data_IF_927223810823
#
_entry.id   IF_927223810823
#
_cell.length_a   1.000
_cell.length_b   1.000
_cell.length_c   1.000
_cell.angle_alpha   90.00
_cell.angle_beta   90.00
_cell.angle_gamma   90.00
#
_symmetry.space_group_name_H-M   'P 1'
#
loop_
_entity.id
_entity.type
_entity.pdbx_description
1 polymer ?
#
# COMPACT_ATOMS: atom_id res chain seq x y z
N UNK A 1 -15.68 32.46 -18.87
CA UNK A 1 -14.37 32.50 -17.63
C UNK A 1 -13.38 30.83 -18.15
N UNK A 2 -12.77 31.09 -18.78
CA UNK A 2 -11.47 30.18 -19.00
C UNK A 2 -11.06 29.85 -17.60
N UNK A 3 -11.61 28.52 -16.99
CA UNK A 3 -10.90 28.20 -16.01
C UNK A 3 -8.94 28.28 -16.61
N UNK A 4 -8.46 28.42 -15.51
CA UNK A 4 -6.47 28.78 -15.39
C UNK A 4 -6.32 27.48 -15.80
N UNK A 5 -5.66 26.80 -16.90
CA UNK A 5 -5.41 25.41 -17.64
C UNK A 5 -4.19 25.05 -16.16
N UNK A 6 -3.51 25.26 -15.51
CA UNK A 6 -3.10 25.96 -14.40
C UNK A 6 -3.41 25.25 -13.12
N UNK A 7 -4.55 26.41 -12.43
CA UNK A 7 -5.45 25.66 -11.86
C UNK A 7 -5.87 24.38 -11.96
N UNK A 8 -6.58 23.96 -13.10
CA UNK A 8 -6.88 22.25 -13.63
C UNK A 8 -5.67 21.49 -13.14
N UNK A 9 -4.57 21.90 -13.61
CA UNK A 9 -3.65 21.36 -13.21
C UNK A 9 -3.31 20.91 -11.24
N UNK A 10 -3.44 21.52 -11.05
CA UNK A 10 -3.33 22.03 -9.19
C UNK A 10 -4.01 21.18 -8.86
N UNK A 11 -5.31 21.37 -9.59
CA UNK A 11 -6.78 20.49 -8.98
C UNK A 11 -6.15 19.01 -8.91
N UNK A 12 -6.34 19.00 -10.21
CA UNK A 12 -5.56 17.28 -10.64
C UNK A 12 -4.44 16.74 -9.58
N UNK A 13 -3.47 17.23 -9.43
CA UNK A 13 -2.91 17.23 -8.23
C UNK A 13 -2.99 16.46 -6.66
N UNK A 14 -3.73 17.67 -6.97
CA UNK A 14 -4.57 17.71 -5.38
C UNK A 14 -4.88 15.97 -5.14
N UNK A 15 -6.17 16.06 -6.41
CA UNK A 15 -7.30 14.44 -6.47
C UNK A 15 -5.97 13.14 -6.60
N UNK A 16 -5.28 13.23 -7.22
CA UNK A 16 -3.55 12.57 -7.16
C UNK A 16 -3.33 11.98 -5.86
N UNK A 17 -2.87 13.49 -5.06
CA UNK A 17 -2.45 13.60 -3.88
C UNK A 17 -3.06 12.63 -2.60
N UNK A 18 -4.86 12.74 -2.94
CA UNK A 18 -5.98 12.22 -1.93
C UNK A 18 -5.69 10.82 -2.18
N UNK A 19 -5.73 10.66 -3.49
CA UNK A 19 -6.21 9.32 -3.66
C UNK A 19 -4.71 8.32 -3.62
N UNK A 20 -3.94 8.86 -4.12
CA UNK A 20 -2.18 7.75 -3.64
C UNK A 20 -1.92 8.10 -2.36
N UNK A 21 -2.84 8.93 -1.57
CA UNK A 21 -2.07 8.89 -0.46
C UNK A 21 -0.18 9.69 -0.13
N UNK A 22 0.04 10.08 -1.11
CA UNK A 22 0.96 10.92 -1.21
C UNK A 22 0.90 12.50 -0.79
N UNK A 23 2.21 12.97 -0.46
CA UNK A 23 2.40 14.68 -0.35
C UNK A 23 1.98 14.93 -2.03
N UNK A 24 1.47 16.05 -1.35
CA UNK A 24 0.83 17.33 -2.87
C UNK A 24 1.63 17.84 -3.99
N UNK A 25 3.01 17.73 -3.13
CA UNK A 25 4.33 18.18 -3.74
C UNK A 25 4.85 17.44 -5.12
N UNK A 26 4.65 15.64 -4.62
CA UNK A 26 5.07 14.60 -5.25
C UNK A 26 4.36 14.42 -6.21
N UNK A 27 2.99 14.61 -6.32
CA UNK A 27 1.57 14.63 -6.79
C UNK A 27 1.85 15.63 -8.26
N UNK A 28 2.05 16.57 -7.78
CA UNK A 28 2.87 17.96 -9.02
C UNK A 28 4.12 17.46 -9.61
N UNK A 29 4.76 17.26 -8.93
CA UNK A 29 5.85 16.33 -9.77
C UNK A 29 5.51 15.35 -10.71
N UNK A 30 4.63 14.10 -10.61
CA UNK A 30 4.04 13.26 -11.38
C UNK A 30 3.34 14.03 -12.33
N UNK A 31 2.48 14.85 -11.99
CA UNK A 31 1.53 15.36 -12.71
C UNK A 31 2.57 16.25 -14.20
N UNK A 32 3.71 17.32 -13.69
CA UNK A 32 4.59 18.21 -14.71
C UNK A 32 5.49 16.40 -15.59
N UNK A 33 6.10 15.80 -14.72
CA UNK A 33 6.30 14.71 -15.53
C UNK A 33 5.52 14.22 -17.04
N UNK A 34 4.31 13.66 -16.50
CA UNK A 34 3.73 13.30 -17.43
C UNK A 34 3.11 13.89 -18.47
N UNK A 35 3.11 15.01 -18.29
CA UNK A 35 2.92 16.40 -19.37
C UNK A 35 4.67 16.96 -20.27
N UNK A 36 5.55 16.05 -19.79
CA UNK A 36 6.80 15.96 -20.46
C UNK A 36 7.32 16.98 -20.36
N UNK A 37 7.62 17.96 -18.84
CA UNK A 37 8.30 18.66 -17.96
C UNK A 37 9.11 17.87 -16.68
N UNK A 38 10.16 18.08 -16.69
CA UNK A 38 11.02 17.76 -15.74
C UNK A 38 10.96 17.56 -14.40
N UNK A 39 10.34 18.78 -13.62
CA UNK A 39 9.51 18.99 -12.53
C UNK A 39 8.25 20.02 -12.29
N UNK A 40 7.54 20.61 -11.49
CA UNK A 40 6.68 21.28 -11.00
C UNK A 40 7.43 22.72 -11.06
N UNK A 41 8.40 23.44 -10.66
CA UNK A 41 8.56 24.70 -10.92
C UNK A 41 9.07 24.47 -12.11
N UNK A 42 9.67 23.65 -12.81
CA UNK A 42 10.01 23.58 -14.76
C UNK A 42 8.86 23.96 -15.40
N UNK A 43 7.61 23.33 -15.17
CA UNK A 43 6.09 23.48 -15.92
C UNK A 43 5.63 24.85 -15.24
N UNK A 44 5.58 25.16 -14.03
CA UNK A 44 5.13 26.85 -13.66
C UNK A 44 5.67 27.81 -14.78
N UNK A 45 7.68 27.73 -14.71
CA UNK A 45 8.04 28.76 -15.53
C UNK A 45 7.73 28.62 -17.17
N UNK A 46 7.50 27.30 -17.58
CA UNK A 46 7.41 27.27 -19.28
C UNK A 46 5.35 27.67 -19.39
N UNK A 47 4.71 27.49 -18.47
CA UNK A 47 3.41 28.33 -18.34
C UNK A 47 3.86 29.59 -18.74
N UNK A 48 4.39 30.70 -17.61
CA UNK A 48 4.65 31.85 -17.54
C UNK A 48 5.12 32.29 -18.88
N UNK A 49 6.18 31.30 -19.20
CA UNK A 49 6.51 31.56 -20.76
C UNK A 49 5.20 31.25 -22.04
N UNK A 50 4.28 31.17 -22.06
CA UNK A 50 3.38 30.50 -22.69
C UNK A 50 3.05 29.49 -23.41
N UNK A 51 4.09 28.78 -22.51
CA UNK A 51 3.45 26.96 -22.98
C UNK A 51 2.27 26.77 -22.41
N UNK A 52 1.74 26.20 -23.14
CA UNK A 52 -0.02 25.39 -22.74
C UNK A 52 -0.08 23.76 -22.64
N UNK A 53 -0.46 23.52 -22.26
CA UNK A 53 -0.74 21.60 -22.11
C UNK A 53 -1.44 21.26 -23.83
N UNK A 54 -1.38 20.24 -24.54
CA UNK A 54 -1.78 20.10 -25.42
C UNK A 54 -3.25 19.53 -25.20
N UNK A 55 -4.84 19.58 -25.65
CA UNK A 55 -5.68 18.47 -25.60
C UNK A 55 -5.44 17.09 -25.52
N UNK A 56 -4.43 16.15 -26.37
CA UNK A 56 -4.21 15.07 -25.83
C UNK A 56 -3.38 14.77 -24.65
N UNK A 57 -3.05 15.84 -24.35
CA UNK A 57 -2.09 16.26 -22.86
C UNK A 57 -3.31 16.07 -21.80
N UNK A 58 -4.00 17.08 -21.99
CA UNK A 58 -5.19 17.17 -21.02
C UNK A 58 -6.12 15.85 -20.78
N UNK A 59 -6.70 15.14 -21.99
CA UNK A 59 -7.68 14.17 -21.48
C UNK A 59 -6.76 12.96 -21.20
N UNK A 60 -5.36 12.89 -21.34
CA UNK A 60 -4.58 11.91 -20.74
C UNK A 60 -4.78 11.63 -19.06
N UNK A 61 -5.13 13.14 -18.30
CA UNK A 61 -5.36 13.42 -16.65
C UNK A 61 -6.05 12.66 -16.25
N UNK A 62 -7.52 12.28 -16.79
CA UNK A 62 -7.99 11.22 -16.35
C UNK A 62 -7.32 9.77 -15.84
N UNK A 63 -6.84 9.27 -16.52
CA UNK A 63 -5.95 8.22 -16.68
C UNK A 63 -4.70 7.96 -15.57
N UNK A 64 -4.50 9.48 -15.70
CA UNK A 64 -3.31 9.69 -14.28
C UNK A 64 -4.53 9.29 -12.98
N UNK A 65 -5.30 9.68 -13.09
CA UNK A 65 -6.24 9.96 -11.93
C UNK A 65 -6.85 8.55 -11.53
N UNK A 66 -7.08 8.03 -12.69
CA UNK A 66 -7.13 6.38 -12.48
C UNK A 66 -6.06 5.02 -12.43
N UNK A 67 -5.00 5.02 -12.55
CA UNK A 67 -3.60 4.46 -12.25
C UNK A 67 -3.71 4.48 -10.42
N UNK A 68 -4.00 3.29 -9.64
CA UNK A 68 -4.10 3.05 -8.65
C UNK A 68 -2.02 3.22 -8.60
N UNK A 69 -1.77 2.91 -7.45
CA UNK A 69 -0.48 2.40 -6.92
C UNK A 69 0.15 2.44 -8.19
N UNK A 70 1.83 2.32 -8.32
CA UNK A 70 2.50 2.15 -9.01
C UNK A 70 2.41 0.84 -9.66
N UNK A 71 2.75 0.95 -11.26
CA UNK A 71 1.90 -0.15 -11.96
C UNK A 71 2.93 -1.61 -11.35
N UNK A 72 2.47 -2.63 -11.09
CA UNK A 72 3.28 -3.62 -10.85
C UNK A 72 4.00 -4.43 -11.70
N UNK A 73 5.27 -4.32 -11.44
CA UNK A 73 5.95 -4.54 -12.72
C UNK A 73 6.41 -6.09 -12.55
N UNK A 74 5.59 -6.84 -13.44
CA UNK A 74 5.63 -7.92 -13.83
C UNK A 74 6.82 -8.86 -14.76
N UNK A 75 7.34 -7.73 -15.64
CA UNK A 75 8.46 -7.98 -16.36
C UNK A 75 9.30 -8.85 -15.62
N UNK A 76 9.81 -8.69 -14.04
CA UNK A 76 10.80 -9.49 -13.58
C UNK A 76 10.51 -10.94 -13.52
N UNK A 77 9.46 -11.35 -13.93
CA UNK A 77 8.91 -13.04 -14.09
C UNK A 77 9.03 -13.41 -15.54
N UNK A 78 8.98 -12.74 -16.42
CA UNK A 78 9.10 -12.87 -18.05
C UNK A 78 7.93 -14.09 -17.99
N UNK A 79 8.04 -15.10 -19.00
CA UNK A 79 7.66 -16.05 -19.38
C UNK A 79 7.17 -17.06 -17.97
N UNK A 80 7.58 -17.11 -17.20
CA UNK A 80 7.70 -17.91 -15.56
C UNK A 80 6.16 -17.69 -14.50
N UNK A 81 5.63 -16.59 -15.08
CA UNK A 81 4.67 -16.55 -14.51
C UNK A 81 2.68 -16.10 -15.50
N UNK A 82 2.06 -17.03 -15.19
CA UNK A 82 0.97 -17.09 -15.96
C UNK A 82 0.02 -17.03 -14.79
N UNK A 83 -0.96 -16.34 -15.17
CA UNK A 83 -2.62 -16.44 -14.63
C UNK A 83 -3.69 -16.98 -15.46
N UNK A 84 -3.98 -18.01 -14.98
CA UNK A 84 -5.20 -18.83 -15.56
C UNK A 84 -6.24 -18.73 -15.01
N UNK A 85 -7.00 -18.40 -14.14
CA UNK A 85 -8.03 -17.91 -13.50
C UNK A 85 -8.20 -16.96 -12.27
N UNK A 86 -8.98 -16.26 -11.70
CA UNK A 86 -9.60 -15.72 -11.54
C UNK A 86 -10.72 -15.24 -10.81
N UNK A 87 -11.56 -14.76 -9.94
CA UNK A 87 -13.08 -14.42 -9.44
C UNK A 87 -12.96 -13.37 -8.43
N UNK A 88 -13.58 -12.03 -8.92
CA UNK A 88 -14.34 -12.24 -10.21
C UNK A 88 -13.71 -11.82 -11.04
N UNK A 89 -14.44 -12.45 -12.72
CA UNK A 89 -13.79 -12.52 -14.09
C UNK A 89 -13.48 -10.88 -14.67
N UNK A 90 -14.32 -10.01 -14.09
CA UNK A 90 -14.31 -8.94 -14.63
C UNK A 90 -13.58 -7.83 -14.32
N UNK A 91 -12.76 -8.18 -12.97
CA UNK A 91 -11.99 -7.73 -12.31
C UNK A 91 -10.50 -7.86 -12.95
N UNK A 92 -9.11 -7.14 -12.58
CA UNK A 92 -7.95 -7.69 -13.31
C UNK A 92 -6.93 -8.58 -12.48
N UNK A 93 -6.60 -9.60 -12.94
CA UNK A 93 -5.86 -10.49 -11.95
C UNK A 93 -5.49 -10.29 -10.23
N UNK A 94 -5.05 -9.20 -10.24
CA UNK A 94 -4.17 -8.64 -9.25
C UNK A 94 -5.22 -8.26 -8.09
N UNK A 95 -6.60 -7.64 -8.93
CA UNK A 95 -7.67 -6.83 -8.19
C UNK A 95 -8.77 -7.66 -8.24
N UNK A 96 -8.77 -9.15 -8.36
CA UNK A 96 -9.68 -9.93 -8.38
C UNK A 96 -9.23 -10.61 -6.66
N UNK A 97 -10.46 -11.10 -6.08
CA UNK A 97 -10.53 -11.86 -4.67
C UNK A 97 -9.74 -12.80 -4.33
N UNK A 98 -10.09 -13.83 -5.73
CA UNK A 98 -8.88 -15.01 -5.90
C UNK A 98 -8.36 -15.00 -7.11
N UNK A 99 -6.89 -15.70 -7.35
CA UNK A 99 -6.07 -15.82 -8.46
C UNK A 99 -5.38 -17.24 -8.55
N UNK A 100 -5.45 -17.72 -9.67
CA UNK A 100 -5.04 -18.50 -9.96
C UNK A 100 -4.21 -18.70 -10.83
N UNK A 101 -2.85 -19.32 -10.93
CA UNK A 101 -2.10 -19.01 -12.10
C UNK A 101 -0.77 -20.19 -12.06
N UNK A 102 0.48 -20.21 -12.34
CA UNK A 102 1.39 -21.18 -12.54
C UNK A 102 2.66 -19.83 -12.61
N UNK A 103 3.59 -20.51 -11.77
CA UNK A 103 4.98 -19.64 -11.49
C UNK A 103 6.13 -20.80 -11.76
N UNK A 104 6.81 -20.25 -12.20
CA UNK A 104 7.98 -21.58 -12.42
C UNK A 104 7.66 -23.03 -12.81
N UNK A 105 6.65 -23.31 -13.20
CA UNK A 105 5.88 -24.64 -13.42
C UNK A 105 5.16 -25.21 -12.49
N UNK A 106 5.23 -24.51 -11.47
CA UNK A 106 4.13 -24.71 -10.19
C UNK A 106 2.65 -23.74 -10.21
N UNK A 107 1.48 -24.84 -10.27
CA UNK A 107 0.35 -23.99 -10.00
C UNK A 107 0.08 -23.84 -8.38
N UNK A 108 -0.46 -22.44 -8.73
CA UNK A 108 -0.62 -21.76 -7.36
C UNK A 108 -2.18 -21.27 -7.23
N UNK A 109 -2.61 -20.83 -6.15
CA UNK A 109 -3.51 -20.00 -5.58
C UNK A 109 -2.87 -18.77 -5.22
N UNK A 110 -3.85 -17.50 -5.21
CA UNK A 110 -3.20 -16.22 -4.07
C UNK A 110 -5.08 -15.70 -4.14
N UNK A 111 -5.23 -16.00 -2.84
CA UNK A 111 -6.13 -15.07 -1.86
C UNK A 111 -6.10 -14.71 -0.45
N UNK A 112 -7.03 -13.99 -0.12
CA UNK A 112 -6.95 -13.06 0.98
C UNK A 112 -7.90 -12.15 1.03
N UNK A 113 -8.02 -11.62 2.68
CA UNK A 113 -9.29 -10.83 2.59
C UNK A 113 -8.52 -9.28 3.61
N UNK A 114 -9.17 -8.80 4.41
CA UNK A 114 -8.01 -7.41 4.91
C UNK A 114 -7.29 -7.92 6.41
N UNK A 115 -7.65 -9.26 5.90
CA UNK A 115 -6.61 -10.02 7.88
C UNK A 115 -5.23 -10.31 7.05
N UNK A 116 -5.35 -10.97 6.27
CA UNK A 116 -4.24 -12.02 5.55
C UNK A 116 -4.51 -12.12 4.30
N UNK A 117 -3.07 -12.44 3.87
CA UNK A 117 -3.37 -12.96 2.40
C UNK A 117 -1.94 -14.54 2.27
N UNK A 118 -2.61 -15.25 1.29
CA UNK A 118 -2.10 -16.59 0.97
C UNK A 118 -1.23 -16.51 -0.53
N UNK A 119 -0.51 -17.03 -0.63
CA UNK A 119 0.22 -17.88 -1.90
C UNK A 119 0.52 -19.20 -1.65
N UNK A 120 -0.35 -20.15 -2.24
CA UNK A 120 -0.25 -21.56 -2.03
C UNK A 120 -0.49 -22.19 -3.28
N UNK A 121 -0.55 -23.39 -2.98
CA UNK A 121 -0.91 -24.95 -3.59
C UNK A 121 -1.43 -25.90 -2.69
N UNK A 122 -1.53 -27.13 -3.90
CA UNK A 122 -2.13 -28.48 -2.42
C UNK A 122 -0.84 -28.83 -1.58
N UNK A 123 -0.81 -28.51 -0.63
CA UNK A 123 -0.44 -28.98 0.99
C UNK A 123 0.32 -27.79 1.69
N UNK A 124 0.74 -26.72 1.02
CA UNK A 124 1.62 -25.49 1.38
C UNK A 124 1.12 -24.62 1.03
N UNK A 125 1.12 -23.22 2.13
CA UNK A 125 0.95 -21.87 1.77
C UNK A 125 2.01 -21.24 2.64
N UNK A 126 2.34 -19.71 1.53
CA UNK A 126 2.98 -18.75 2.37
C UNK A 126 2.04 -17.91 2.70
N UNK A 127 1.70 -17.33 3.87
CA UNK A 127 1.17 -16.63 4.33
C UNK A 127 1.65 -14.89 4.81
N UNK A 128 0.99 -14.09 4.80
CA UNK A 128 1.62 -12.90 5.36
C UNK A 128 0.10 -12.09 6.02
N UNK A 129 0.40 -11.76 7.09
CA UNK A 129 -0.61 -10.74 7.92
C UNK A 129 -0.57 -9.49 7.48
N UNK A 130 -1.43 -8.69 8.19
CA UNK A 130 -2.30 -8.03 7.92
C UNK A 130 -0.87 -6.47 8.07
N UNK A 131 -0.34 -7.16 9.15
CA UNK A 131 1.07 -5.77 9.35
C UNK A 131 2.21 -5.35 8.71
N UNK A 132 2.56 -4.41 7.52
CA UNK A 132 3.76 -4.35 6.38
C UNK A 132 4.72 -4.93 7.20
N UNK A 133 5.08 -4.99 8.79
CA UNK A 133 6.35 -5.56 9.04
C UNK A 133 5.99 -6.96 9.53
N UNK A 134 5.21 -7.38 9.10
CA UNK A 134 5.27 -8.92 9.08
C UNK A 134 5.93 -9.60 8.22
N UNK A 135 6.19 -10.84 9.01
CA UNK A 135 7.19 -11.33 7.35
C UNK A 135 6.53 -12.40 7.12
N UNK A 136 6.65 -13.16 5.75
CA UNK A 136 5.47 -14.21 5.17
C UNK A 136 5.88 -15.12 5.86
N UNK A 137 4.98 -16.25 6.12
CA UNK A 137 4.87 -17.70 6.61
C UNK A 137 4.80 -18.60 6.21
N UNK A 138 5.85 -19.47 5.78
CA UNK A 138 5.36 -21.10 4.78
C UNK A 138 4.36 -21.51 5.75
N UNK A 139 3.66 -22.46 6.01
CA UNK A 139 2.81 -23.14 6.42
C UNK A 139 2.56 -24.61 5.52
N UNK A 140 2.61 -25.81 6.38
CA UNK A 140 2.26 -26.71 5.56
C UNK A 140 0.77 -27.25 5.97
N UNK A 141 -0.20 -27.43 4.59
CA UNK A 141 -1.44 -27.76 4.85
C UNK A 141 -1.94 -29.25 4.82
N UNK A 142 -2.14 -29.62 6.30
CA UNK A 142 -2.65 -31.49 6.40
C UNK A 142 -1.31 -32.00 6.90
N UNK A 143 -1.36 -33.11 7.10
CA UNK A 143 -0.79 -34.37 7.46
C UNK A 143 -0.11 -35.52 6.14
N UNK A 144 -0.56 -35.45 4.97
CA UNK A 144 -0.12 -35.71 3.89
C UNK A 144 0.89 -35.64 2.88
N UNK A 145 1.38 -34.16 3.07
CA UNK A 145 1.62 -33.39 2.01
C UNK A 145 3.23 -33.82 1.67
N UNK A 146 3.85 -34.18 0.36
CA UNK A 146 5.25 -34.52 -0.02
C UNK A 146 6.12 -33.27 -0.16
N UNK A 147 6.42 -32.91 1.33
CA UNK A 147 7.35 -31.71 2.25
C UNK A 147 7.61 -30.73 1.03
N UNK A 148 6.95 -29.37 1.86
CA UNK A 148 7.65 -28.52 1.84
C UNK A 148 8.89 -27.77 2.07
N UNK A 149 9.52 -29.22 1.92
CA UNK A 149 11.33 -28.37 2.45
C UNK A 149 11.63 -28.86 1.12
N UNK A 150 11.26 -29.39 0.30
CA UNK A 150 11.31 -29.27 -1.27
C UNK A 150 11.30 -28.31 -2.08
N UNK A 151 10.64 -27.15 -1.58
CA UNK A 151 10.45 -26.47 -2.36
C UNK A 151 11.66 -25.39 -2.23
N UNK A 152 12.17 -24.69 -3.97
CA UNK A 152 13.62 -24.22 -4.04
C UNK A 152 13.11 -23.24 -3.37
N UNK A 153 14.40 -22.61 -2.78
CA UNK A 153 14.62 -21.35 -2.05
C UNK A 153 14.15 -20.25 -2.90
N UNK A 154 14.87 -20.14 -4.43
CA UNK A 154 14.25 -18.94 -5.57
C UNK A 154 13.11 -18.65 -5.65
N UNK A 155 12.47 -19.91 -6.02
CA UNK A 155 11.17 -20.31 -5.82
C UNK A 155 9.91 -19.48 -4.95
N UNK A 156 10.27 -19.82 -3.05
CA UNK A 156 9.82 -19.53 -2.26
C UNK A 156 10.27 -17.54 -2.51
N UNK A 157 11.09 -16.84 -2.80
CA UNK A 157 11.45 -15.43 -2.92
C UNK A 157 10.63 -14.99 -3.87
N UNK A 158 10.27 -15.62 -5.12
CA UNK A 158 9.76 -15.52 -6.34
C UNK A 158 8.00 -15.36 -5.57
N UNK A 159 7.49 -16.01 -5.27
CA UNK A 159 5.90 -16.22 -4.94
C UNK A 159 6.46 -15.32 -3.41
N UNK A 160 6.70 -15.04 -2.74
CA UNK A 160 6.88 -14.34 -1.35
C UNK A 160 6.99 -12.68 -2.24
N UNK A 161 7.67 -12.19 -3.36
CA UNK A 161 7.73 -11.13 -3.89
C UNK A 161 6.10 -10.73 -4.50
N UNK A 162 5.81 -11.78 -5.33
CA UNK A 162 4.18 -11.42 -5.48
C UNK A 162 3.19 -11.68 -4.57
N UNK A 163 3.19 -12.23 -3.38
CA UNK A 163 2.57 -12.01 -2.30
C UNK A 163 2.29 -10.73 -1.66
N UNK A 164 3.41 -10.39 -1.51
CA UNK A 164 3.65 -8.48 -1.08
C UNK A 164 3.07 -7.86 -2.69
N UNK A 165 3.35 -7.63 -3.37
CA UNK A 165 2.48 -6.99 -4.46
C UNK A 165 1.36 -7.03 -4.20
N UNK A 166 0.44 -8.23 -3.75
CA UNK A 166 -0.55 -8.67 -3.60
C UNK A 166 -1.19 -8.02 -2.02
N UNK A 167 -0.42 -7.93 -0.87
CA UNK A 167 -0.75 -7.34 0.13
C UNK A 167 -1.11 -5.95 0.21
N UNK A 168 -0.54 -5.43 -0.96
CA UNK A 168 -0.65 -3.95 -1.56
C UNK A 168 -2.45 -3.28 -1.02
N UNK A 169 -2.98 -4.32 -2.05
CA UNK A 169 -4.76 -4.48 -1.50
C UNK A 169 -5.17 -4.74 -0.15
N UNK A 170 -4.76 -5.49 0.20
CA UNK A 170 -4.65 -5.36 1.78
C UNK A 170 -5.02 -4.12 2.34
N UNK A 171 -3.43 -3.74 2.73
CA UNK A 171 -2.84 -2.57 2.81
C UNK A 171 -4.07 -1.33 2.54
N UNK A 172 -4.26 -1.31 1.72
CA UNK A 172 -5.06 0.06 0.70
C UNK A 172 -6.34 -0.49 1.32
N UNK A 173 -7.14 -1.41 1.14
CA UNK A 173 -8.96 -1.71 2.06
C UNK A 173 -8.13 -1.57 3.28
N UNK A 174 -7.55 -1.74 4.14
CA UNK A 174 -7.58 -1.37 5.93
C UNK A 174 -7.55 -0.02 6.21
N UNK A 175 -7.08 0.84 5.26
CA UNK A 175 -6.79 1.85 5.37
C UNK A 175 -7.78 2.83 4.40
N UNK A 176 -8.27 2.55 3.71
CA UNK A 176 -9.35 3.21 3.09
C UNK A 176 -10.24 4.35 3.59
N UNK A 177 -10.47 3.85 4.72
CA UNK A 177 -11.34 4.59 5.57
C UNK A 177 -10.93 5.16 6.79
N UNK A 178 -9.90 5.38 6.67
CA UNK A 178 -9.31 5.88 7.90
C UNK A 178 -9.06 7.93 7.38
N UNK A 179 -8.74 8.13 8.70
CA UNK A 179 -8.43 9.65 8.22
C UNK A 179 -7.30 10.13 7.60
N UNK A 180 -6.98 11.01 6.85
CA UNK A 180 -6.00 10.97 6.18
C UNK A 180 -4.63 11.30 7.16
N UNK A 181 -5.15 11.90 8.38
CA UNK A 181 -3.73 12.22 9.79
C UNK A 181 -3.33 10.53 10.06
N UNK A 182 -4.26 9.56 9.87
CA UNK A 182 -3.70 8.13 10.47
C UNK A 182 -2.27 7.63 9.24
N UNK A 183 -2.54 8.24 8.22
CA UNK A 183 -1.84 7.57 7.04
C UNK A 183 -0.84 8.82 6.54
N UNK A 184 -0.92 9.97 6.57
CA UNK A 184 0.11 10.76 6.62
C UNK A 184 0.07 11.66 8.22
N UNK A 185 1.07 11.23 8.74
CA UNK A 185 1.35 12.38 9.78
C UNK A 185 1.66 13.44 9.36
N UNK A 186 1.91 14.36 9.99
CA UNK A 186 2.54 15.72 10.07
C UNK A 186 3.90 16.18 10.19
N UNK A 187 4.79 17.33 9.92
CA UNK A 187 6.13 17.56 9.51
C UNK A 187 6.77 17.06 11.25
N UNK A 188 5.99 17.02 12.28
CA UNK A 188 6.65 16.92 13.30
C UNK A 188 5.90 15.37 13.58
N UNK A 189 5.31 14.48 13.06
CA UNK A 189 5.18 12.96 13.55
C UNK A 189 3.85 12.85 13.62
N UNK A 190 3.15 13.93 14.16
CA UNK A 190 2.12 13.82 14.49
C UNK A 190 0.90 12.71 14.14
N UNK A 191 0.31 11.84 14.37
CA UNK A 191 -0.85 11.42 13.70
C UNK A 191 -1.94 11.02 14.02
N UNK A 192 -2.98 10.97 13.16
CA UNK A 192 -4.46 10.82 14.22
C UNK A 192 -4.35 9.32 14.93
N UNK A 193 -5.31 8.17 15.29
CA UNK A 193 -5.60 7.24 15.72
C UNK A 193 -6.75 6.56 14.80
N UNK A 194 -6.38 5.44 14.11
CA UNK A 194 -7.63 5.40 13.05
C UNK A 194 -9.02 4.81 13.38
N UNK A 195 -8.97 4.48 15.28
CA UNK A 195 -10.11 3.89 15.69
C UNK A 195 -10.31 5.46 16.91
N UNK A 196 -10.33 6.37 16.87
CA UNK A 196 -10.50 7.89 16.94
C UNK A 196 -9.83 8.28 18.69
N UNK A 197 -8.40 7.51 19.05
CA UNK A 197 -7.75 8.03 20.19
C UNK A 197 -6.77 9.17 20.11
N UNK A 198 -7.75 10.21 19.23
CA UNK A 198 -6.93 11.79 19.23
C UNK A 198 -5.71 11.79 18.54
N UNK A 199 -4.89 12.55 18.72
CA UNK A 199 -3.67 13.24 17.63
C UNK A 199 -2.43 13.28 18.53
N UNK A 200 -1.20 12.41 18.48
CA UNK A 200 0.05 12.17 18.94
C UNK A 200 1.28 12.17 17.96
N UNK A 201 1.98 12.84 18.31
CA UNK A 201 3.71 12.45 17.83
C UNK A 201 3.81 11.09 18.36
N UNK A 202 3.86 10.25 20.12
CA UNK A 202 4.15 8.77 20.42
C UNK A 202 2.66 8.42 20.44
N UNK A 203 3.12 7.28 20.33
CA UNK A 203 2.26 5.76 20.43
C UNK A 203 2.88 4.75 20.97
N UNK A 204 2.04 4.28 22.34
CA UNK A 204 2.55 3.09 23.34
C UNK A 204 1.85 1.74 22.67
N UNK A 205 2.70 1.19 23.07
CA UNK A 205 2.13 -0.51 22.68
C UNK A 205 2.21 -0.94 23.99
N UNK A 206 0.75 -1.35 24.29
CA UNK A 206 -0.09 -2.57 25.11
C UNK A 206 0.45 -3.54 25.83
N UNK A 207 1.54 -4.31 24.69
CA UNK A 207 1.71 -5.50 25.31
C UNK A 207 3.21 -5.69 25.73
N UNK A 208 4.16 -4.12 25.04
CA UNK A 208 5.90 -4.21 25.10
C UNK A 208 6.42 -3.44 25.57
N UNK A 209 5.34 -2.29 25.52
CA UNK A 209 5.73 -0.85 26.02
C UNK A 209 7.03 -0.16 25.20
N UNK A 210 6.65 -0.74 24.02
CA UNK A 210 7.53 -0.03 23.27
C UNK A 210 6.52 1.46 22.70
N UNK A 211 7.21 2.42 22.25
CA UNK A 211 7.34 3.85 21.56
C UNK A 211 7.68 3.91 20.65
N UNK A 212 6.61 4.37 19.76
CA UNK A 212 6.34 4.68 18.61
C UNK A 212 6.16 6.11 17.95
N UNK A 213 7.08 6.49 16.80
CA UNK A 213 6.28 7.70 16.20
C UNK A 213 5.31 7.98 15.43
N UNK A 214 4.44 8.66 15.11
CA UNK A 214 3.51 8.21 14.53
C UNK A 214 3.60 8.47 12.94
N UNK A 215 4.71 8.28 12.51
CA UNK A 215 5.11 7.46 10.85
C UNK A 215 5.52 6.02 10.69
N UNK A 216 6.34 5.83 12.14
CA UNK A 216 5.95 4.55 12.22
C UNK A 216 4.56 3.56 11.87
N UNK A 217 3.91 4.56 13.07
CA UNK A 217 2.42 3.90 13.04
C UNK A 217 1.77 3.60 12.03
N UNK A 218 1.92 4.95 10.94
CA UNK A 218 1.58 5.16 9.70
C UNK A 218 1.50 4.06 8.62
N UNK A 219 3.29 3.84 8.25
CA UNK A 219 3.78 3.12 7.76
C UNK A 219 3.40 1.43 7.85
N UNK A 220 3.24 1.21 9.44
CA UNK A 220 2.99 -0.53 9.32
C UNK A 220 1.38 -0.55 9.99
N UNK A 221 0.62 -0.03 9.55
CA UNK A 221 -1.15 -0.04 9.34
C UNK A 221 -1.47 0.23 10.90
N UNK A 222 -0.42 1.12 11.76
CA UNK A 222 -0.80 0.63 12.92
C UNK A 222 -0.59 -0.23 14.13
N UNK A 223 0.22 -1.04 13.50
CA UNK A 223 0.26 -2.28 14.12
C UNK A 223 2.09 -1.72 15.14
N UNK A 224 2.23 -2.73 16.65
CA UNK A 224 3.01 -2.41 16.60
C UNK A 224 4.80 -3.11 15.80
N UNK A 225 5.48 -2.19 16.06
CA UNK A 225 6.43 -2.75 14.69
C UNK A 225 7.52 -3.93 15.54
N UNK A 226 7.47 -3.72 17.32
CA UNK A 226 8.13 -4.75 18.13
C UNK A 226 7.62 -5.85 18.24
N UNK A 227 6.33 -5.98 18.73
CA UNK A 227 5.41 -6.95 18.47
C UNK A 227 4.81 -7.62 17.68
N UNK A 228 4.33 -6.78 17.22
CA UNK A 228 2.98 -7.31 16.31
C UNK A 228 1.43 -6.78 16.77
N UNK A 229 1.67 -6.42 17.86
CA UNK A 229 0.43 -5.90 18.46
C UNK A 229 -0.66 -4.95 17.53
N UNK A 230 -1.79 -5.32 17.53
CA UNK A 230 -3.14 -4.82 16.77
C UNK A 230 -3.35 -3.25 17.06
N UNK A 231 -3.88 -2.10 15.70
CA UNK A 231 -4.38 -1.24 16.04
C UNK A 231 -5.12 -0.51 17.80
N UNK A 232 -5.98 -1.88 18.15
CA UNK A 232 -6.46 -1.31 19.33
C UNK A 232 -5.83 -1.53 20.25
N UNK A 233 -4.69 -1.84 20.65
CA UNK A 233 -3.33 -1.80 21.56
C UNK A 233 -2.49 -0.71 21.25
N UNK A 234 -2.48 -0.02 20.35
CA UNK A 234 -1.62 1.47 20.05
C UNK A 234 -2.81 3.11 20.91
N UNK A 235 -1.73 3.32 21.84
CA UNK A 235 -2.21 4.57 22.79
C UNK A 235 -1.32 5.69 22.36
N UNK A 236 -2.02 6.97 22.98
CA UNK A 236 -1.37 7.98 23.11
C UNK A 236 -0.45 8.32 23.91
N UNK A 237 -0.86 7.38 25.29
CA UNK A 237 -0.53 7.45 26.77
C UNK A 237 -0.33 5.89 27.44
N UNK A 238 0.68 5.74 27.80
CA UNK A 238 0.82 4.17 28.76
C UNK A 238 0.11 4.45 30.00
N UNK A 239 -1.30 3.99 30.05
CA UNK A 239 -1.66 4.54 31.02
C UNK A 239 -1.77 3.55 31.92
N UNK A 240 -1.96 2.48 31.67
CA UNK A 240 -1.37 1.17 32.27
C UNK A 240 -0.39 1.27 32.91
N UNK A 241 0.78 2.00 33.07
CA UNK A 241 1.89 2.34 33.83
C UNK A 241 1.55 2.84 34.93
N UNK A 242 0.04 3.16 35.20
CA UNK A 242 0.09 3.71 36.97
C UNK A 242 0.13 5.32 36.76
N UNK A 243 0.71 5.90 35.45
CA UNK A 243 1.10 7.32 35.60
C UNK A 243 -0.71 8.03 35.72
N UNK A 244 -0.81 8.83 36.63
CA UNK A 244 -2.63 9.40 36.44
C UNK A 244 -2.02 10.69 35.46
N UNK A 245 -3.54 10.92 34.73
CA UNK A 245 -3.88 11.34 33.88
C UNK A 245 -3.87 12.99 34.69
N UNK A 246 -3.21 14.37 34.08
CA UNK A 246 -3.30 15.88 34.65
C UNK A 246 -4.74 15.73 34.33
N UNK A 247 -5.77 16.50 35.42
CA UNK A 247 -6.93 16.49 34.84
C UNK A 247 -7.42 17.83 34.25
#
# INVERSE_FOLDING_TARGET
>A
MAIDTLNTLKIAAKRLARKRSIKHINALEIVAVALGQPHWCGLAEAYKHGWRPTPAQMDKLPDLLSESADPIDFSVYGNALIFTHWVPEDAKPMEADELHGELDGHRFYLAGDEFEVAFGSQGWEIVLDQAPSAKPQLKRLGRRVKSVAALDPAFIERATRLLKMRAGRMYAAVSADWPRRSTMPDQVGRASHPLGRGLSAEWHCLHCDAVHDGHAMAKNLWHCTACGASPIDMFPTPFWNGVEQPA
#
